data_IF_303773400382
#
_entry.id   IF_303773400382
#
_cell.length_a   1.000
_cell.length_b   1.000
_cell.length_c   1.000
_cell.angle_alpha   90.00
_cell.angle_beta   90.00
_cell.angle_gamma   90.00
#
_symmetry.space_group_name_H-M   'P 1'
#
loop_
_entity.id
_entity.type
_entity.pdbx_description
1 polymer ?
#
# COMPACT_ATOMS: atom_id res chain seq x y z
N UNK A 1 12.71 -15.63 7.42
CA UNK A 1 11.29 -15.05 6.60
C UNK A 1 10.41 -15.11 6.86
N UNK A 2 10.61 -13.59 7.72
CA UNK A 2 9.66 -12.64 8.26
C UNK A 2 9.67 -11.20 7.94
N UNK A 3 8.24 -10.74 7.49
CA UNK A 3 8.36 -9.06 7.29
C UNK A 3 8.11 -8.32 5.79
N UNK A 4 8.01 -9.71 4.93
CA UNK A 4 7.99 -8.89 3.34
C UNK A 4 6.90 -8.41 3.53
N UNK A 5 5.65 -9.06 4.29
CA UNK A 5 4.40 -8.48 3.98
C UNK A 5 3.57 -7.41 4.31
N UNK A 6 4.42 -6.77 5.13
CA UNK A 6 4.24 -5.58 6.03
C UNK A 6 4.53 -4.46 4.92
N UNK A 7 5.39 -4.02 4.06
CA UNK A 7 5.98 -3.12 3.28
C UNK A 7 4.72 -2.90 2.22
N UNK A 8 3.79 -4.44 1.84
CA UNK A 8 3.61 -4.52 0.62
C UNK A 8 2.01 -3.13 1.18
N UNK A 9 1.60 -3.80 2.36
CA UNK A 9 0.24 -3.18 2.85
C UNK A 9 0.05 -1.32 2.87
N UNK A 10 1.62 -0.95 3.04
CA UNK A 10 1.56 0.23 3.71
C UNK A 10 1.46 0.78 2.23
N UNK A 11 0.94 0.85 0.85
CA UNK A 11 1.55 1.62 -0.10
C UNK A 11 -0.22 1.91 -0.81
N UNK A 12 -1.35 2.20 -0.35
CA UNK A 12 -2.82 2.62 -0.69
C UNK A 12 -3.17 3.85 -0.45
N UNK A 13 -3.27 4.13 -1.45
CA UNK A 13 -4.42 5.77 -1.70
C UNK A 13 -5.66 5.29 -2.41
N UNK A 14 -6.84 4.93 -1.72
CA UNK A 14 -8.11 4.51 -2.05
C UNK A 14 -8.20 6.08 -2.71
N UNK A 15 -8.95 6.53 -3.69
CA UNK A 15 -10.00 6.87 -4.35
C UNK A 15 -10.98 6.24 -4.42
N UNK A 16 -11.72 7.00 -4.10
CA UNK A 16 -13.50 7.04 -4.19
C UNK A 16 -14.16 6.11 -5.04
N UNK A 17 -15.32 5.75 -4.12
CA UNK A 17 -16.89 5.73 -5.16
C UNK A 17 -16.93 4.49 -5.99
N UNK A 18 -16.44 3.06 -6.20
CA UNK A 18 -17.09 1.61 -6.44
C UNK A 18 -16.22 0.60 -5.35
N UNK A 19 -17.05 -0.45 -5.43
CA UNK A 19 -16.29 -1.54 -5.19
C UNK A 19 -15.30 -2.07 -6.04
N UNK A 20 -13.95 -1.85 -6.02
CA UNK A 20 -12.90 -2.22 -6.55
C UNK A 20 -11.68 -3.47 -6.10
N UNK A 21 -11.58 -4.07 -7.09
CA UNK A 21 -11.23 -5.31 -7.04
C UNK A 21 -9.84 -4.78 -7.47
N UNK A 22 -8.51 -5.78 -6.92
CA UNK A 22 -7.45 -4.81 -7.43
C UNK A 22 -6.84 -6.56 -6.91
N UNK A 23 -6.11 -6.51 -7.86
CA UNK A 23 -5.06 -8.26 -7.73
C UNK A 23 -3.50 -7.91 -7.60
N UNK A 24 -2.91 -8.23 -6.65
CA UNK A 24 -1.40 -8.21 -6.64
C UNK A 24 -0.54 -9.19 -6.82
N UNK A 25 0.58 -9.19 -7.90
CA UNK A 25 0.92 -9.94 -8.07
C UNK A 25 2.39 -9.73 -7.91
N UNK A 26 3.14 -11.36 -8.08
CA UNK A 26 5.12 -11.00 -7.75
C UNK A 26 5.59 -10.66 -8.85
N UNK A 27 6.83 -10.66 -8.91
CA UNK A 27 7.71 -10.66 -9.78
C UNK A 27 7.66 -11.18 -11.25
N UNK A 28 7.15 -12.81 -11.12
CA UNK A 28 6.96 -13.80 -11.73
C UNK A 28 5.54 -14.03 -12.46
N UNK A 29 4.44 -13.07 -11.95
CA UNK A 29 3.41 -12.97 -12.73
C UNK A 29 2.74 -14.14 -11.66
N UNK A 30 2.78 -14.60 -10.29
CA UNK A 30 1.89 -15.45 -9.91
C UNK A 30 1.21 -14.27 -8.71
N UNK A 31 0.09 -14.79 -8.44
CA UNK A 31 -0.89 -14.06 -7.85
C UNK A 31 -0.52 -13.96 -6.27
N UNK A 32 -0.34 -12.88 -5.78
CA UNK A 32 0.19 -12.82 -4.34
C UNK A 32 -1.07 -12.58 -3.28
N UNK A 33 -1.84 -11.75 -3.65
CA UNK A 33 -3.26 -11.35 -3.30
C UNK A 33 -3.89 -10.77 -3.73
N UNK A 34 -5.47 -10.12 -2.80
CA UNK A 34 -6.56 -9.24 -3.75
C UNK A 34 -6.91 -8.54 -2.62
N UNK A 35 -6.94 -7.10 -3.23
CA UNK A 35 -7.47 -6.06 -2.49
C UNK A 35 -8.97 -5.58 -2.96
N UNK A 36 -10.05 -5.32 -1.84
CA UNK A 36 -11.21 -4.68 -2.47
C UNK A 36 -11.09 -3.53 -1.72
N UNK A 37 -11.60 -2.48 -2.19
CA UNK A 37 -11.92 -1.27 -1.03
C UNK A 37 -13.76 -0.99 -2.06
N UNK A 38 -14.54 -0.74 -0.31
CA UNK A 38 -15.88 -0.31 -0.71
C UNK A 38 -16.49 0.62 -0.92
N UNK A 39 -17.67 1.48 -0.86
CA UNK A 39 -18.37 2.16 -1.11
C UNK A 39 -17.95 3.20 0.08
N UNK A 40 -17.84 2.45 1.14
CA UNK A 40 -17.29 3.18 2.76
C UNK A 40 -16.07 3.61 2.79
N UNK A 41 -14.87 3.44 2.12
CA UNK A 41 -13.50 3.68 1.87
C UNK A 41 -12.75 2.40 3.09
N UNK A 42 -13.63 1.49 2.64
CA UNK A 42 -12.76 0.20 4.02
C UNK A 42 -12.73 -0.73 3.24
N UNK A 43 -10.51 -0.93 2.76
CA UNK A 43 -10.37 -1.91 2.39
C UNK A 43 -10.19 -3.42 2.97
N UNK A 44 -10.21 -4.24 2.23
CA UNK A 44 -9.96 -5.59 2.81
C UNK A 44 -8.88 -6.15 1.78
N UNK A 45 -7.91 -6.63 2.76
CA UNK A 45 -6.55 -7.26 2.24
C UNK A 45 -6.67 -8.85 2.06
N UNK A 46 -7.02 -9.63 1.39
CA UNK A 46 -6.63 -11.32 1.48
C UNK A 46 -5.07 -11.80 0.27
N UNK A 47 -4.52 -13.10 1.03
CA UNK A 47 -3.75 -13.67 0.27
C UNK A 47 -4.61 -14.28 -1.18
N UNK A 48 -3.06 -14.89 -1.36
CA UNK A 48 -3.29 -15.80 -2.87
C UNK A 48 -4.48 -17.13 -2.53
N UNK A 49 -4.52 -17.34 -1.33
CA UNK A 49 -5.91 -18.30 -1.24
C UNK A 49 -7.18 -17.70 -0.28
N UNK A 50 -7.14 -16.56 -0.68
CA UNK A 50 -8.75 -15.77 -0.36
C UNK A 50 -8.54 -15.27 1.06
N UNK A 51 -7.57 -15.83 1.89
CA UNK A 51 -7.57 -15.57 3.74
C UNK A 51 -7.66 -14.48 3.78
N UNK A 52 -8.27 -13.71 4.85
CA UNK A 52 -8.39 -12.19 5.52
C UNK A 52 -6.89 -12.00 6.10
N UNK A 53 -5.97 -10.98 5.43
CA UNK A 53 -4.79 -10.99 5.87
C UNK A 53 -4.55 -9.59 6.53
N UNK A 54 -5.97 -8.59 6.98
CA UNK A 54 -5.88 -7.26 7.24
C UNK A 54 -7.21 -6.20 6.44
N UNK A 55 -7.39 -5.39 6.98
CA UNK A 55 -8.34 -3.88 6.87
C UNK A 55 -7.34 -2.98 7.11
N UNK A 56 -7.65 -2.06 6.28
CA UNK A 56 -7.64 -0.67 6.41
C UNK A 56 -9.00 0.25 6.18
N UNK A 57 -9.15 1.55 6.74
CA UNK A 57 -10.00 2.69 6.48
C UNK A 57 -9.30 3.66 6.90
N UNK A 58 -9.76 4.58 5.51
CA UNK A 58 -9.59 6.14 5.84
C UNK A 58 -10.58 7.17 6.12
N UNK A 59 -10.24 7.81 7.29
CA UNK A 59 -10.99 8.66 7.70
C UNK A 59 -11.02 10.11 6.96
N UNK A 60 -12.30 11.13 7.20
CA UNK A 60 -12.24 12.47 6.23
C UNK A 60 -10.79 13.36 6.05
N UNK A 61 -10.47 13.01 7.33
CA UNK A 61 -9.03 13.87 7.12
C UNK A 61 -7.38 13.29 6.46
N UNK A 62 -8.04 12.06 5.89
CA UNK A 62 -7.24 11.51 5.15
C UNK A 62 -5.95 10.61 6.09
N UNK A 63 -6.68 10.17 7.38
CA UNK A 63 -5.55 9.44 7.53
C UNK A 63 -6.58 7.97 7.65
N UNK A 64 -5.56 6.84 7.53
CA UNK A 64 -5.84 5.79 7.13
C UNK A 64 -5.27 4.99 8.82
N UNK A 65 -6.02 3.97 9.03
CA UNK A 65 -5.66 3.09 10.13
C UNK A 65 -5.39 1.99 9.35
N UNK A 66 -4.83 1.40 9.34
CA UNK A 66 -4.56 -0.71 9.50
C UNK A 66 -4.58 -1.39 10.53
N UNK A 67 -5.23 -2.45 10.35
CA UNK A 67 -5.59 -3.39 11.30
C UNK A 67 -4.99 -4.98 10.29
N UNK A 68 -5.22 -5.82 11.87
CA UNK A 68 -4.35 -7.16 11.21
C UNK A 68 -5.94 -8.06 11.23
N UNK A 69 -5.76 -9.18 10.31
CA UNK A 69 -6.57 -9.88 10.42
C UNK A 69 -7.98 -10.59 11.90
N UNK A 70 -7.23 -9.88 12.86
CA UNK A 70 -7.92 -10.32 14.53
C UNK A 70 -8.42 -8.40 14.50
N UNK A 71 -8.51 -7.62 14.01
CA UNK A 71 -8.88 -6.33 14.26
C UNK A 71 -7.57 -5.40 14.70
N UNK A 72 -6.82 -6.44 14.76
CA UNK A 72 -5.65 -5.46 15.86
C UNK A 72 -5.10 -4.43 15.10
N UNK A 73 -4.87 -2.98 15.66
CA UNK A 73 -3.88 -1.82 15.59
C UNK A 73 -2.63 -2.38 15.12
N UNK A 74 -2.18 -2.30 13.41
CA UNK A 74 -1.10 -2.29 12.94
C UNK A 74 -0.39 -0.96 12.84
N UNK A 75 -0.67 -0.35 12.60
CA UNK A 75 -0.36 1.42 12.30
C UNK A 75 -1.26 2.27 11.65
N UNK A 76 -0.69 3.55 11.08
CA UNK A 76 -2.04 4.08 10.62
C UNK A 76 -0.86 4.96 9.50
N UNK A 77 -1.21 5.67 8.50
CA UNK A 77 -0.97 6.69 7.61
C UNK A 77 -1.68 8.19 7.68
N UNK A 78 -0.94 9.08 7.03
CA UNK A 78 -1.43 10.45 7.02
C UNK A 78 -0.37 10.93 5.95
N UNK A 79 -1.43 11.76 4.72
CA UNK A 79 -0.66 12.39 3.80
C UNK A 79 -0.99 14.38 4.19
N UNK A 80 0.20 14.84 4.23
CA UNK A 80 0.28 15.90 4.09
C UNK A 80 -0.10 16.79 2.78
N UNK A 81 0.01 18.32 2.97
CA UNK A 81 -0.50 18.96 1.72
C UNK A 81 0.15 19.10 0.64
N UNK A 82 1.74 18.30 0.68
CA UNK A 82 2.51 18.39 -0.14
C UNK A 82 2.49 16.67 -1.36
N UNK A 83 1.39 15.84 -0.90
CA UNK A 83 1.16 14.60 -1.50
C UNK A 83 2.18 13.88 -0.45
N UNK A 84 3.22 14.12 0.68
CA UNK A 84 3.83 13.34 1.17
C UNK A 84 3.05 12.61 2.65
N UNK A 85 3.23 11.15 2.42
CA UNK A 85 3.02 9.87 3.01
C UNK A 85 3.42 9.79 4.06
N UNK A 86 3.07 9.80 5.12
CA UNK A 86 3.92 8.97 6.89
C UNK A 86 3.22 7.99 6.87
N UNK A 87 4.33 6.86 7.26
CA UNK A 87 3.33 5.70 8.08
C UNK A 87 3.84 5.48 9.15
N UNK A 88 3.21 5.24 10.28
CA UNK A 88 3.26 4.77 11.52
C UNK A 88 2.88 3.73 12.17
N UNK A 89 3.94 3.17 13.07
CA UNK A 89 3.53 1.38 13.27
C UNK A 89 2.59 1.54 14.73
N UNK A 90 2.16 1.05 15.12
CA UNK A 90 0.81 0.47 16.18
C UNK A 90 1.50 1.20 17.30
N UNK A 91 2.84 1.89 17.68
CA UNK A 91 2.85 3.18 18.94
C UNK A 91 3.35 4.28 18.46
N UNK A 92 2.75 4.58 16.90
CA UNK A 92 3.21 5.75 16.35
C UNK A 92 4.11 6.18 16.20
N UNK A 93 5.12 5.00 16.03
CA UNK A 93 6.83 5.42 15.67
C UNK A 93 6.63 5.47 13.76
N UNK A 94 7.64 6.37 13.11
CA UNK A 94 7.71 6.28 11.94
C UNK A 94 8.01 4.89 11.31
N UNK A 95 7.68 4.58 10.20
CA UNK A 95 8.15 3.40 9.93
C UNK A 95 8.52 3.91 7.86
N UNK A 96 8.07 4.49 7.71
CA UNK A 96 9.06 5.55 6.73
C UNK A 96 7.75 6.37 5.90
N UNK A 97 7.93 6.68 4.53
CA UNK A 97 7.36 7.39 3.74
C UNK A 97 7.16 7.56 2.50
N UNK A 98 5.85 8.11 2.15
CA UNK A 98 6.34 8.04 0.32
C UNK A 98 5.79 8.89 -0.22
N UNK A 99 6.06 9.64 -1.16
CA UNK A 99 5.87 10.62 -2.15
C UNK A 99 5.20 10.64 -3.85
N UNK A 100 4.69 11.30 -4.14
CA UNK A 100 4.15 10.78 -5.02
C UNK A 100 4.44 11.83 -5.79
N UNK A 101 5.03 11.92 -7.35
CA UNK A 101 5.33 12.73 -8.07
C UNK A 101 3.69 13.17 -9.34
N UNK A 102 3.85 13.83 -10.27
CA UNK A 102 2.64 14.53 -10.78
C UNK A 102 3.39 13.54 -12.19
N UNK A 103 3.95 12.81 -12.15
CA UNK A 103 4.36 11.72 -13.57
C UNK A 103 3.72 10.60 -13.23
N UNK A 104 3.11 10.22 -12.26
CA UNK A 104 2.52 8.28 -11.53
C UNK A 104 3.76 8.19 -10.81
N UNK A 105 5.13 8.32 -10.80
CA UNK A 105 5.73 7.49 -9.86
C UNK A 105 5.62 8.14 -8.19
N UNK A 106 5.86 7.32 -7.54
CA UNK A 106 6.15 7.12 -6.49
C UNK A 106 7.48 6.67 -5.83
N UNK A 107 7.78 7.30 -5.00
CA UNK A 107 9.13 7.11 -3.93
C UNK A 107 8.85 6.35 -2.62
N UNK A 108 9.51 5.59 -2.55
CA UNK A 108 9.29 4.71 -0.95
C UNK A 108 10.55 4.72 -0.31
N UNK A 109 10.51 5.34 1.45
CA UNK A 109 11.73 5.72 2.05
C UNK A 109 11.48 4.95 3.50
N UNK A 110 12.60 4.29 4.05
CA UNK A 110 12.52 4.15 5.08
C UNK A 110 12.05 4.96 6.16
N UNK A 111 11.99 4.85 7.60
CA UNK A 111 12.00 5.54 8.94
C UNK A 111 13.59 6.79 8.79
N UNK A 112 14.68 6.23 8.07
CA UNK A 112 15.99 7.17 7.88
C UNK A 112 16.01 7.76 6.74
N UNK A 113 14.97 8.05 6.00
CA UNK A 113 15.07 8.57 4.72
C UNK A 113 16.10 7.61 3.77
N UNK A 114 16.22 6.18 3.94
CA UNK A 114 17.19 5.82 2.66
C UNK A 114 15.89 5.24 1.87
N UNK A 115 16.35 5.06 0.55
CA UNK A 115 15.32 4.48 -0.32
C UNK A 115 14.98 3.13 -0.50
N UNK A 116 14.14 2.55 -0.35
CA UNK A 116 13.04 1.57 -0.06
C UNK A 116 12.97 0.75 -2.18
N UNK A 117 12.42 2.13 -2.31
CA UNK A 117 12.29 1.33 -3.60
C UNK A 117 11.33 2.30 -4.48
N UNK A 118 10.65 2.50 -5.88
CA UNK A 118 9.64 2.84 -6.16
C UNK A 118 8.56 2.19 -7.11
N UNK A 119 8.01 3.02 -7.69
CA UNK A 119 6.72 2.43 -8.55
C UNK A 119 6.01 3.60 -9.30
N UNK A 120 5.42 2.86 -10.36
CA UNK A 120 4.83 4.25 -11.76
C UNK A 120 4.04 2.95 -12.14
N UNK A 121 2.52 4.06 -12.23
CA UNK A 121 1.22 3.36 -12.31
C UNK A 121 1.54 4.04 -14.00
N UNK A 122 1.09 3.49 -14.94
CA UNK A 122 1.05 3.60 -16.46
C UNK A 122 -0.47 3.83 -16.90
N UNK A 123 -0.56 4.50 -18.07
CA UNK A 123 -1.85 5.30 -18.61
C UNK A 123 -3.28 4.04 -18.58
N UNK A 124 -2.95 2.59 -18.70
CA UNK A 124 -3.73 1.49 -18.01
C UNK A 124 -4.06 1.18 -16.86
N UNK A 125 -3.28 2.11 -15.61
CA UNK A 125 -3.49 1.50 -14.57
C UNK A 125 -3.01 0.47 -14.02
N UNK A 126 -2.11 -0.04 -14.55
CA UNK A 126 -1.02 -1.07 -14.04
C UNK A 126 0.15 -0.39 -13.33
N UNK A 127 0.27 -0.45 -12.05
CA UNK A 127 1.66 -0.13 -11.45
C UNK A 127 2.53 -1.30 -11.00
N UNK A 128 3.65 -1.03 -11.76
CA UNK A 128 4.53 -1.47 -11.50
C UNK A 128 6.12 -1.44 -10.36
N UNK A 129 6.27 -1.91 -9.46
CA UNK A 129 7.14 -1.76 -8.36
C UNK A 129 8.25 -2.20 -8.34
N UNK A 130 9.65 -1.87 -7.79
CA UNK A 130 10.89 -1.87 -8.03
C UNK A 130 11.25 -1.70 -6.64
N UNK A 131 12.45 -2.12 -6.76
CA UNK A 131 13.50 -2.15 -5.13
C UNK A 131 14.78 -1.00 -5.39
N UNK A 132 15.08 -0.54 -4.23
CA UNK A 132 15.96 0.58 -4.34
C UNK A 132 17.05 0.47 -5.25
N UNK A 133 17.41 -0.60 -5.83
CA UNK A 133 18.46 -1.40 -7.18
C UNK A 133 17.35 -0.96 -8.37
N UNK A 134 16.11 -0.59 -8.56
CA UNK A 134 15.38 -0.96 -9.96
C UNK A 134 14.99 -2.31 -10.30
N UNK A 135 15.56 -3.49 -9.42
CA UNK A 135 14.65 -4.56 -10.28
C UNK A 135 13.39 -5.10 -9.47
N UNK A 136 12.80 -5.64 -10.53
CA UNK A 136 11.02 -5.89 -10.61
C UNK A 136 10.88 -6.62 -9.11
N UNK A 137 10.07 -6.08 -8.32
CA UNK A 137 9.51 -6.59 -6.99
C UNK A 137 8.05 -7.46 -7.66
N UNK A 138 7.20 -6.94 -7.92
CA UNK A 138 5.71 -7.11 -8.50
C UNK A 138 4.85 -5.50 -9.32
N UNK A 139 3.70 -6.47 -9.05
CA UNK A 139 2.71 -5.64 -10.18
C UNK A 139 1.46 -5.76 -9.46
N UNK A 140 0.47 -4.25 -9.26
CA UNK A 140 -0.64 -4.18 -9.83
C UNK A 140 -1.74 -3.84 -10.35
N UNK A 141 -2.80 -4.52 -10.88
CA UNK A 141 -3.51 -4.39 -11.84
C UNK A 141 -5.01 -4.31 -11.47
N UNK A 142 -5.89 -3.53 -12.14
CA UNK A 142 -7.36 -3.84 -11.55
C UNK A 142 -8.05 -5.17 -12.30
#
# INVERSE_FOLDING_TARGET
MKNVIIVVVAFWTAACMADTKTVWRDAQGRVQGTITTDSYGKTTYRDSMGRLVGTSTTDSYGKTTFRDAQGRLQGTSSTDSYGKTTYRDSMGRTQGTKTADNYGKTTYRDAQGRLQGTSSTDKYGKTTYRDSQGRLQGTKSK
#
